data_IF_337361200421
#
_entry.id   IF_337361200421
#
_cell.length_a   1.000
_cell.length_b   1.000
_cell.length_c   1.000
_cell.angle_alpha   90.00
_cell.angle_beta   90.00
_cell.angle_gamma   90.00
#
_symmetry.space_group_name_H-M   'P 1'
#
loop_
_entity.id
_entity.type
_entity.pdbx_description
1 polymer ?
#
# COMPACT_ATOMS: atom_id res chain seq x y z
N UNK A 1 -1.89 -16.93 15.09
CA UNK A 1 -1.76 -16.14 15.83
C UNK A 1 -3.03 -14.60 15.12
N UNK A 2 -3.58 -14.03 16.26
CA UNK A 2 -4.65 -13.39 16.06
C UNK A 2 -4.41 -12.28 15.35
N UNK A 3 -5.01 -11.77 14.61
CA UNK A 3 -4.65 -10.42 13.98
C UNK A 3 -6.12 -9.25 14.20
N UNK A 4 -5.55 -8.04 14.92
CA UNK A 4 -6.95 -7.34 15.99
C UNK A 4 -7.49 -6.46 14.38
N UNK A 5 -8.59 -6.42 15.11
CA UNK A 5 -9.50 -5.71 13.86
C UNK A 5 -8.76 -4.69 13.20
N UNK A 6 -8.46 -3.85 14.23
CA UNK A 6 -7.83 -2.61 13.16
C UNK A 6 -6.68 -2.55 12.08
N UNK A 7 -6.04 -3.76 12.40
CA UNK A 7 -4.76 -4.42 11.26
C UNK A 7 -5.85 -4.44 10.28
N UNK A 8 -6.58 -5.59 10.27
CA UNK A 8 -7.36 -6.04 8.95
C UNK A 8 -7.87 -5.42 8.43
N UNK A 9 -9.01 -4.11 8.80
CA UNK A 9 -9.56 -2.51 8.51
C UNK A 9 -8.68 -2.40 7.86
N UNK A 10 -7.12 -1.82 8.35
CA UNK A 10 -6.40 -1.20 7.29
C UNK A 10 -5.57 -1.59 6.23
N UNK A 11 -5.63 -2.84 6.70
CA UNK A 11 -5.52 -3.89 5.22
C UNK A 11 -6.28 -3.58 4.18
N UNK A 12 -7.59 -4.04 4.46
CA UNK A 12 -8.97 -3.72 3.29
C UNK A 12 -8.44 -2.51 2.90
N UNK A 13 -8.81 -1.73 4.02
CA UNK A 13 -8.83 -0.26 3.32
C UNK A 13 -7.67 -0.05 2.12
N UNK A 14 -6.81 -0.16 2.43
CA UNK A 14 -5.28 0.33 1.85
C UNK A 14 -5.92 -0.72 0.46
N UNK A 15 -6.16 -1.69 0.33
CA UNK A 15 -5.96 -2.40 -1.17
C UNK A 15 -7.58 -1.99 -1.60
N UNK A 16 -8.30 -1.67 -0.83
CA UNK A 16 -9.61 -0.95 -1.79
C UNK A 16 -9.13 0.45 -2.06
N UNK A 17 -8.62 1.53 -1.34
CA UNK A 17 -8.02 2.67 -1.93
C UNK A 17 -7.03 2.43 -3.08
N UNK A 18 -6.03 1.37 -3.43
CA UNK A 18 -5.11 1.22 -4.25
C UNK A 18 -5.94 0.80 -5.26
N UNK A 19 -6.97 0.03 -5.71
CA UNK A 19 -7.53 -0.17 -6.72
C UNK A 19 -9.03 0.86 -6.82
N UNK A 20 -9.30 1.95 -6.25
CA UNK A 20 -10.19 2.37 -6.49
C UNK A 20 -9.12 3.63 -7.23
N UNK A 21 -8.45 4.07 -6.83
CA UNK A 21 -7.02 5.00 -7.35
C UNK A 21 -6.86 4.38 -8.72
N UNK A 22 -6.42 3.36 -8.78
CA UNK A 22 -5.40 3.13 -9.89
C UNK A 22 -6.76 2.32 -11.07
N UNK A 23 -7.91 2.03 -10.44
CA UNK A 23 -8.90 1.97 -11.56
C UNK A 23 -8.64 0.30 -11.75
N UNK A 24 -7.20 -0.31 -11.31
CA UNK A 24 -6.70 -1.79 -11.91
C UNK A 24 -7.74 -3.03 -11.17
N UNK A 25 -8.39 -3.67 -11.83
CA UNK A 25 -9.16 -4.81 -11.27
C UNK A 25 -8.23 -6.14 -11.45
N UNK A 26 -7.06 -6.35 -11.68
CA UNK A 26 -5.98 -7.02 -11.09
C UNK A 26 -5.85 -7.23 -9.77
N UNK A 27 -5.83 -6.01 -9.48
CA UNK A 27 -5.60 -5.92 -7.85
C UNK A 27 -6.73 -6.49 -6.89
N UNK A 28 -6.30 -7.51 -6.05
CA UNK A 28 -7.54 -8.73 -5.15
C UNK A 28 -6.75 -8.75 -4.35
N UNK A 29 -7.52 -8.97 -3.28
CA UNK A 29 -6.72 -9.88 -2.02
C UNK A 29 -7.37 -11.17 -2.46
N UNK A 30 -6.31 -12.03 -1.74
CA UNK A 30 -6.24 -13.23 -2.27
C UNK A 30 -6.47 -13.91 -1.21
N UNK A 31 -5.85 -14.13 -0.18
CA UNK A 31 -6.48 -14.40 1.17
C UNK A 31 -5.86 -13.84 2.43
N UNK A 32 -7.32 -13.13 2.97
CA UNK A 32 -7.11 -12.27 3.78
C UNK A 32 -6.32 -12.73 5.49
N UNK A 33 -6.17 -14.12 5.38
CA UNK A 33 -5.99 -14.93 6.65
C UNK A 33 -4.34 -14.71 6.67
N UNK A 34 -4.23 -15.23 5.34
CA UNK A 34 -2.45 -15.38 5.15
C UNK A 34 -2.19 -13.66 4.82
N UNK A 35 -2.60 -12.60 4.53
CA UNK A 35 -2.61 -11.06 4.11
C UNK A 35 -1.82 -11.18 2.91
N UNK A 36 -2.25 -11.56 1.76
CA UNK A 36 -1.99 -11.62 0.96
C UNK A 36 -2.71 -11.33 -0.26
N UNK A 37 -1.87 -10.45 -1.33
CA UNK A 37 -2.67 -9.79 -2.69
C UNK A 37 -2.43 -10.44 -3.83
N UNK A 38 -2.84 -10.20 -4.95
CA UNK A 38 -2.62 -10.24 -5.99
C UNK A 38 -2.10 -9.09 -7.11
N UNK A 39 -1.82 -8.77 -7.87
CA UNK A 39 -2.01 -7.70 -8.47
C UNK A 39 -1.18 -7.64 -9.99
N UNK A 40 -1.83 -7.67 -10.94
CA UNK A 40 -1.42 -8.19 -12.24
C UNK A 40 -1.14 -10.01 -12.30
N UNK A 41 -1.66 -10.69 -11.23
CA UNK A 41 -1.11 -11.87 -11.74
C UNK A 41 -0.13 -12.28 -10.72
N UNK A 42 0.50 -11.70 -9.86
CA UNK A 42 1.73 -11.47 -9.32
C UNK A 42 1.72 -11.72 -7.71
N UNK A 43 1.81 -12.65 -7.00
CA UNK A 43 0.79 -12.99 -5.27
C UNK A 43 1.94 -12.26 -4.35
N UNK A 44 1.72 -11.10 -3.47
CA UNK A 44 2.66 -10.29 -2.32
C UNK A 44 1.96 -11.09 -1.26
N UNK A 45 2.82 -11.22 -0.40
CA UNK A 45 2.72 -11.34 0.95
C UNK A 45 2.96 -9.98 1.38
N UNK A 46 2.12 -9.75 2.64
CA UNK A 46 1.60 -8.27 3.13
C UNK A 46 2.49 -8.36 4.97
N UNK A 47 2.93 -7.23 5.12
CA UNK A 47 3.20 -7.20 6.28
C UNK A 47 2.57 -5.75 6.67
N UNK A 48 2.15 -6.11 8.18
CA UNK A 48 1.50 -4.80 8.14
C UNK A 48 1.58 -4.04 9.76
N UNK A 49 2.17 -2.67 9.45
CA UNK A 49 2.63 -2.01 10.58
C UNK A 49 1.41 -0.98 10.70
N UNK A 50 1.00 -0.41 11.73
CA UNK A 50 0.02 0.01 11.78
C UNK A 50 1.03 2.06 11.46
N UNK A 51 2.25 2.16 12.17
CA UNK A 51 3.22 3.47 12.24
C UNK A 51 4.30 2.92 11.63
N UNK A 52 4.58 4.01 10.67
CA UNK A 52 6.56 3.62 10.54
C UNK A 52 6.82 4.92 10.53
N UNK A 53 7.75 4.84 11.46
CA UNK A 53 8.47 6.25 11.79
C UNK A 53 10.13 6.06 11.96
N UNK A 54 10.58 7.15 12.35
CA UNK A 54 12.21 7.58 12.13
C UNK A 54 12.86 6.15 13.19
N UNK A 55 11.82 5.90 13.83
CA UNK A 55 12.00 4.90 15.60
C UNK A 55 12.28 3.46 15.00
N UNK A 56 11.27 3.12 14.51
CA UNK A 56 11.21 1.83 13.97
C UNK A 56 11.27 1.61 12.16
N UNK A 57 11.90 2.49 11.33
CA UNK A 57 11.53 2.37 9.98
C UNK A 57 12.78 1.35 9.50
N UNK A 58 14.21 1.29 10.28
CA UNK A 58 15.09 0.16 9.81
C UNK A 58 14.57 -1.15 10.28
N UNK A 59 14.09 -1.30 11.52
CA UNK A 59 13.47 -2.83 12.25
C UNK A 59 12.84 -3.29 11.06
N UNK A 60 11.94 -2.36 10.50
CA UNK A 60 10.61 -2.57 9.29
C UNK A 60 11.04 -3.55 7.97
N UNK A 61 12.33 -2.30 7.80
CA UNK A 61 13.37 -2.79 6.67
C UNK A 61 13.61 -4.22 7.20
N UNK A 62 14.25 -4.33 8.00
CA UNK A 62 15.55 -5.79 7.75
C UNK A 62 13.96 -6.80 7.97
N UNK A 63 12.82 -6.28 8.30
CA UNK A 63 12.19 -7.62 8.61
C UNK A 63 11.95 -8.24 7.13
N UNK A 64 11.34 -6.92 6.53
CA UNK A 64 10.46 -7.32 4.88
C UNK A 64 12.02 -7.97 4.45
N UNK A 65 13.63 -7.20 3.88
CA UNK A 65 14.55 -7.89 3.07
C UNK A 65 14.49 -9.25 3.54
N UNK A 66 14.41 -9.16 5.26
CA UNK A 66 14.90 -10.96 5.23
C UNK A 66 13.70 -12.04 4.69
N UNK A 67 12.48 -11.33 4.43
CA UNK A 67 11.55 -12.33 4.04
C UNK A 67 11.25 -12.43 2.56
N UNK A 68 11.64 -10.67 2.11
CA UNK A 68 11.88 -11.13 0.47
C UNK A 68 12.69 -11.83 -0.27
N UNK A 69 13.40 -12.69 0.52
CA UNK A 69 14.18 -13.62 -0.41
C UNK A 69 13.85 -14.60 -0.70
N UNK A 70 12.53 -15.33 -0.01
CA UNK A 70 11.77 -16.22 -0.59
C UNK A 70 10.44 -15.92 -0.61
N UNK A 71 10.14 -14.61 -0.66
CA UNK A 71 8.33 -14.28 -1.36
C UNK A 71 8.54 -12.90 -1.53
N UNK A 72 8.02 -12.12 -2.81
CA UNK A 72 7.63 -11.13 -2.74
C UNK A 72 6.71 -10.13 -1.52
N UNK A 73 6.74 -9.34 -1.08
CA UNK A 73 7.01 -8.45 -0.08
C UNK A 73 6.01 -7.18 0.43
N UNK A 74 5.18 -6.53 0.50
CA UNK A 74 4.57 -5.00 0.05
C UNK A 74 4.94 -4.98 1.98
N UNK A 75 4.73 -3.90 2.63
CA UNK A 75 4.40 -3.27 3.73
C UNK A 75 3.13 -2.18 3.39
N UNK A 76 2.33 -2.76 4.43
CA UNK A 76 0.94 -1.76 4.65
C UNK A 76 0.77 -1.17 6.24
N UNK A 77 1.17 0.62 5.65
CA UNK A 77 1.07 1.14 6.88
C UNK A 77 -0.26 2.22 6.72
N UNK A 78 -0.42 2.74 7.89
CA UNK A 78 -1.28 4.07 7.61
C UNK A 78 -0.91 5.26 7.08
N UNK A 79 0.41 5.33 6.94
CA UNK A 79 1.04 6.58 6.74
C UNK A 79 2.53 6.92 6.16
N UNK A 80 2.94 7.09 5.17
CA UNK A 80 4.11 7.37 4.75
C UNK A 80 4.47 8.21 4.69
N UNK A 81 5.73 9.58 5.28
CA UNK A 81 6.00 10.74 5.10
C UNK A 81 6.49 10.36 3.96
N UNK A 82 7.22 11.91 2.64
CA UNK A 82 8.07 11.80 2.07
C UNK A 82 9.30 11.11 2.27
N UNK A 83 9.66 11.95 3.40
CA UNK A 83 11.25 10.77 3.66
C UNK A 83 11.79 9.52 4.02
N UNK A 84 10.54 9.33 4.48
CA UNK A 84 10.52 7.81 4.82
C UNK A 84 10.20 7.02 3.84
N UNK A 85 9.13 7.28 2.66
CA UNK A 85 9.13 6.75 1.39
C UNK A 85 10.26 6.66 0.40
N UNK A 86 11.36 8.07 0.49
CA UNK A 86 13.14 7.62 0.12
C UNK A 86 13.50 6.52 0.44
N UNK A 87 13.32 6.59 2.02
CA UNK A 87 14.10 5.34 2.54
C UNK A 87 13.76 4.08 1.97
N UNK A 88 12.48 4.01 1.78
CA UNK A 88 11.68 2.18 1.33
C UNK A 88 12.30 2.62 -0.17
N UNK A 89 12.51 3.78 -1.03
CA UNK A 89 12.81 3.39 -2.25
C UNK A 89 14.61 3.09 -2.27
N UNK A 90 15.19 4.01 -1.42
CA UNK A 90 16.66 3.24 -1.53
C UNK A 90 16.78 2.04 -1.00
N UNK A 91 16.03 1.02 -0.44
CA UNK A 91 16.42 0.25 0.19
C UNK A 91 15.08 -1.28 -0.81
N UNK A 92 14.56 -0.55 -1.70
CA UNK A 92 14.06 -1.78 -2.63
C UNK A 92 12.70 -2.23 -1.55
N UNK A 93 11.75 -1.23 -0.67
CA UNK A 93 10.96 -1.96 -0.16
C UNK A 93 9.75 -0.99 -0.93
N UNK A 94 8.88 -2.34 -1.25
CA UNK A 94 7.62 -2.01 -1.75
C UNK A 94 6.75 -1.82 -0.62
N UNK A 95 5.83 -0.84 -0.33
CA UNK A 95 4.89 -0.35 0.24
C UNK A 95 3.22 0.27 -0.41
N UNK A 96 2.25 0.12 0.60
CA UNK A 96 1.30 0.87 0.43
C UNK A 96 0.67 1.62 1.54
N UNK A 97 0.07 2.51 1.43
CA UNK A 97 -0.59 2.89 2.94
C UNK A 97 -1.90 3.47 2.41
N UNK A 98 -2.82 3.62 3.80
CA UNK A 98 -4.40 3.71 3.76
C UNK A 98 -4.88 4.68 2.88
N UNK A 99 -4.16 5.54 2.25
CA UNK A 99 -4.97 6.11 1.20
C UNK A 99 -4.89 5.61 -0.34
N UNK A 100 -3.88 4.54 -0.20
CA UNK A 100 -3.44 4.07 -1.38
C UNK A 100 -2.44 4.53 -2.01
N UNK A 101 -1.83 5.39 -1.36
CA UNK A 101 -0.48 5.66 -2.07
C UNK A 101 0.43 4.57 -1.59
N UNK A 102 1.42 4.43 -2.95
CA UNK A 102 2.18 3.34 -3.30
C UNK A 102 3.53 3.31 -3.78
N UNK A 103 4.53 2.61 -3.82
CA UNK A 103 5.74 2.68 -3.94
C UNK A 103 5.77 0.82 -4.31
N UNK A 104 5.63 0.22 -5.96
CA UNK A 104 5.51 -1.38 -5.94
C UNK A 104 5.91 -1.67 -7.15
N UNK A 105 7.68 -1.94 -6.73
CA UNK A 105 8.17 -2.50 -8.28
C UNK A 105 8.66 -4.23 -7.59
N UNK A 106 8.26 -4.86 -9.19
CA UNK A 106 8.90 -5.99 -9.11
C UNK A 106 8.55 -6.87 -10.46
N UNK A 107 10.03 -6.84 -10.76
CA UNK A 107 10.04 -7.48 -12.37
C UNK A 107 9.71 -6.26 -12.85
N UNK A 108 8.43 -6.47 -13.80
CA UNK A 108 8.25 -6.01 -14.74
C UNK A 108 7.00 -4.70 -14.47
N UNK A 109 6.75 -4.84 -12.88
CA UNK A 109 5.46 -4.26 -12.43
C UNK A 109 5.65 -2.77 -12.08
N UNK A 110 5.65 -2.06 -12.23
CA UNK A 110 5.89 -0.60 -11.57
C UNK A 110 4.70 0.01 -11.10
N UNK A 111 4.26 0.49 -9.73
CA UNK A 111 2.92 1.22 -9.45
C UNK A 111 3.62 2.27 -8.91
N UNK A 112 3.65 3.73 -9.16
CA UNK A 112 3.60 4.52 -8.06
C UNK A 112 2.88 5.93 -8.03
N UNK A 113 1.45 5.87 -6.51
CA UNK A 113 0.99 6.54 -6.83
C UNK A 113 1.58 7.54 -5.42
N UNK A 114 1.56 8.82 -5.30
CA UNK A 114 1.62 9.75 -4.28
C UNK A 114 0.30 10.76 -4.54
N UNK A 115 0.49 11.33 -3.31
CA UNK A 115 -0.38 12.40 -2.85
C UNK A 115 -2.02 12.38 -2.48
N UNK A 116 -2.14 10.50 -2.20
CA UNK A 116 -3.62 10.83 -2.04
C UNK A 116 -3.68 10.88 -0.31
N UNK A 117 -4.88 10.98 0.17
CA UNK A 117 -5.08 11.85 1.32
C UNK A 117 -5.80 11.11 2.13
N UNK A 118 -5.44 10.75 3.27
CA UNK A 118 -6.43 9.94 4.54
C UNK A 118 -7.28 10.63 4.59
N UNK A 119 -9.07 10.88 4.23
CA UNK A 119 -9.64 11.84 4.14
C UNK A 119 -11.13 10.69 4.65
N UNK A 120 -11.45 10.44 5.72
CA UNK A 120 -12.34 9.74 5.75
C UNK A 120 -13.54 10.19 5.76
N UNK A 121 -13.26 11.80 6.36
CA UNK A 121 -14.55 12.82 6.82
C UNK A 121 -15.12 13.16 5.51
N UNK A 122 -14.21 13.40 4.53
CA UNK A 122 -14.97 13.51 3.03
C UNK A 122 -15.17 13.05 1.96
N UNK A 123 -14.81 12.08 2.29
CA UNK A 123 -14.37 10.62 0.69
C UNK A 123 -15.87 10.72 0.24
N UNK A 124 -17.01 11.09 1.02
CA UNK A 124 -18.35 10.59 0.63
C UNK A 124 -18.67 11.69 -0.91
N UNK A 125 -17.75 13.47 -0.27
CA UNK A 125 -17.87 14.33 -1.07
C UNK A 125 -17.49 14.51 -2.62
N UNK A 126 -16.26 13.91 -2.33
CA UNK A 126 -15.07 14.06 -3.48
C UNK A 126 -15.27 13.04 -4.63
N UNK A 127 -16.37 13.02 -4.43
CA UNK A 127 -16.19 12.04 -5.80
C UNK A 127 -16.11 13.23 -7.26
N UNK A 128 -15.73 13.58 -6.37
CA UNK A 128 -15.86 14.47 -7.32
C UNK A 128 -14.61 14.63 -8.02
N UNK A 129 -14.76 14.57 -8.26
CA UNK A 129 -13.63 15.18 -8.59
C UNK A 129 -13.31 14.58 -8.93
N UNK A 130 -13.45 14.45 -9.42
CA UNK A 130 -12.71 14.01 -9.63
C UNK A 130 -12.54 13.73 -10.49
N UNK A 131 -12.84 14.26 -10.39
CA UNK A 131 -12.21 13.98 -10.49
C UNK A 131 -11.63 13.71 -11.48
N UNK A 132 -11.80 14.71 -11.30
CA UNK A 132 -10.88 15.39 -11.68
C UNK A 132 -10.45 14.84 -11.90
N UNK A 133 -10.76 15.17 -11.66
CA UNK A 133 -9.53 14.87 -12.32
C UNK A 133 -8.67 14.46 -12.52
N UNK A 134 -9.70 14.58 -12.48
CA UNK A 134 -8.99 14.11 -13.07
C UNK A 134 -8.77 13.23 -13.33
N UNK A 135 -9.07 13.14 -13.38
CA UNK A 135 -8.14 12.95 -13.39
C UNK A 135 -7.97 12.73 -14.04
N UNK A 136 -8.27 12.78 -14.66
CA UNK A 136 -7.63 13.10 -15.02
C UNK A 136 -6.88 12.53 -15.17
N UNK A 137 -7.02 12.47 -14.90
CA UNK A 137 -6.84 12.51 -14.91
C UNK A 137 -6.26 12.23 -15.66
N UNK A 138 -6.49 12.24 -15.18
CA UNK A 138 -6.59 11.90 -15.61
C UNK A 138 -6.05 11.89 -15.66
N UNK A 139 -6.29 11.97 -16.18
CA UNK A 139 -5.68 12.01 -16.38
C UNK A 139 -5.80 11.89 -16.42
#
# INVERSE_FOLDING_TARGET
MYMGTEYLELFNEAIFNLKETTGNDSIAICDELDKTICINGIRFYCSIKKTISNANVFSAIEEIKSKSKSMPMILITNKIYPKLANTFADNQINWIDKAGNCDIRHENLTIKIVGQKNNTATKASTVSKISEANIKLIL
#
